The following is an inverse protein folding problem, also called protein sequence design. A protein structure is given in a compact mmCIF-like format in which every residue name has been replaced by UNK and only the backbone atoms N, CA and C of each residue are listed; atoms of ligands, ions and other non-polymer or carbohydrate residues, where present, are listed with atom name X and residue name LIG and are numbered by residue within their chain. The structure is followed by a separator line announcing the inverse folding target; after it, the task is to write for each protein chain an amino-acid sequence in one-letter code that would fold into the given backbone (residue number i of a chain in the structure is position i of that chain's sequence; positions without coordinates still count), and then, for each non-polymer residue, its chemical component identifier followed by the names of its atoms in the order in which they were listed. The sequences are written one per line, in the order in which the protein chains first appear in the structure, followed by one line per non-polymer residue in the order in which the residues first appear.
data_IF_801435551652
#
_entry.id   IF_801435551652
#
_cell.length_a   1.000
_cell.length_b   1.000
_cell.length_c   1.000
_cell.angle_alpha   90.00
_cell.angle_beta   90.00
_cell.angle_gamma   90.00
#
_symmetry.space_group_name_H-M   'P 1'
#
loop_
_entity.id
_entity.type
_entity.pdbx_description
1 polymer ?
#
# COMPACT_ATOMS: atom_id res chain seq x y z
N UNK A 1 11.16 -2.75 21.48
CA UNK A 1 10.56 -2.24 22.45
C UNK A 1 9.37 -3.26 23.01
N UNK A 2 9.56 -2.88 24.62
CA UNK A 2 8.85 -4.31 25.44
C UNK A 2 7.34 -3.55 25.70
N UNK A 3 6.34 -3.51 25.40
CA UNK A 3 4.75 -3.01 25.77
C UNK A 3 4.56 -2.91 26.79
N UNK A 4 4.96 -3.98 27.56
CA UNK A 4 4.42 -4.04 29.26
C UNK A 4 5.25 -2.94 29.55
N UNK A 5 6.41 -2.87 29.32
CA UNK A 5 7.57 -1.22 30.09
C UNK A 5 6.63 -0.40 29.94
N UNK A 6 6.09 -0.30 28.40
CA UNK A 6 5.59 1.32 27.70
C UNK A 6 3.94 1.47 28.63
N UNK A 7 3.31 0.28 28.75
CA UNK A 7 2.20 0.31 29.99
C UNK A 7 2.69 0.75 31.45
N UNK A 8 3.34 0.36 31.63
CA UNK A 8 3.72 0.34 33.38
C UNK A 8 4.18 2.04 33.26
N UNK A 9 5.22 2.47 32.24
CA UNK A 9 5.39 4.29 32.15
C UNK A 9 4.16 4.97 32.04
N UNK A 10 3.33 4.64 31.19
CA UNK A 10 1.80 5.16 30.88
C UNK A 10 0.84 5.17 32.00
N UNK A 11 0.80 4.08 33.03
CA UNK A 11 0.40 4.08 34.14
C UNK A 11 1.07 4.78 35.52
N UNK A 12 2.46 4.84 35.16
CA UNK A 12 2.97 5.50 36.29
C UNK A 12 2.92 7.09 35.87
N UNK A 13 3.23 7.90 35.05
CA UNK A 13 2.52 9.19 34.28
C UNK A 13 1.34 9.41 34.45
N UNK A 14 0.54 8.69 34.85
CA UNK A 14 -0.99 9.22 35.08
C UNK A 14 -1.99 8.71 33.84
N UNK A 15 -1.05 8.95 32.94
CA UNK A 15 -2.06 8.97 31.18
C UNK A 15 -2.61 7.77 31.10
N UNK A 16 -3.01 6.61 32.35
CA UNK A 16 -3.14 5.43 32.36
C UNK A 16 -4.00 5.61 33.47
N UNK A 17 -5.10 4.82 33.72
CA UNK A 17 -5.22 4.71 35.09
C UNK A 17 -4.77 2.96 35.46
N UNK A 18 -4.70 3.03 37.03
CA UNK A 18 -4.18 1.88 37.40
C UNK A 18 -5.08 0.66 37.02
N UNK A 19 -6.50 0.58 36.92
CA UNK A 19 -7.34 -0.24 36.53
C UNK A 19 -7.15 -0.45 35.19
N UNK A 20 -7.04 0.66 34.34
CA UNK A 20 -7.10 0.36 32.49
C UNK A 20 -5.51 0.05 32.37
N UNK A 21 -4.41 0.29 32.98
CA UNK A 21 -3.09 0.06 32.97
C UNK A 21 -3.37 -1.62 33.41
N UNK A 22 -3.83 -2.32 34.29
CA UNK A 22 -4.02 -3.47 34.81
C UNK A 22 -4.88 -4.68 33.47
N UNK A 23 -6.00 -3.69 33.38
CA UNK A 23 -6.71 -4.28 32.04
C UNK A 23 -6.04 -4.66 30.52
N UNK A 24 -5.45 -3.88 30.20
CA UNK A 24 -4.52 -3.67 29.16
C UNK A 24 -3.15 -4.89 29.10
N UNK A 25 -2.97 -5.07 30.26
CA UNK A 25 -1.78 -6.18 30.65
C UNK A 25 -2.39 -6.89 31.10
N UNK A 26 -3.54 -7.99 31.59
CA UNK A 26 -4.39 -8.96 31.27
C UNK A 26 -4.29 -8.70 29.44
N UNK A 27 -4.96 -8.07 29.02
CA UNK A 27 -5.50 -8.05 27.61
C UNK A 27 -3.80 -9.05 27.01
N UNK A 28 -2.93 -7.58 26.84
CA UNK A 28 -1.75 -8.11 25.89
C UNK A 28 -1.66 -9.81 26.58
N UNK A 29 -1.58 -10.30 27.31
CA UNK A 29 -1.00 -11.82 28.06
C UNK A 29 -1.59 -12.56 26.94
N UNK A 30 -3.27 -12.07 27.06
CA UNK A 30 -4.13 -13.38 26.18
C UNK A 30 -3.74 -13.62 24.68
N UNK A 31 -3.60 -11.79 24.04
CA UNK A 31 -3.73 -11.97 22.95
C UNK A 31 -2.42 -12.50 22.16
N UNK A 32 -1.28 -12.27 23.12
CA UNK A 32 0.17 -13.28 22.92
C UNK A 32 -0.22 -14.47 23.02
N UNK A 33 -1.00 -14.98 24.19
CA UNK A 33 -1.04 -16.26 23.47
C UNK A 33 -1.59 -17.01 22.60
N UNK A 34 -2.81 -16.32 22.18
CA UNK A 34 -3.67 -16.43 21.04
C UNK A 34 -2.40 -16.53 20.24
N UNK A 35 -1.69 -15.34 19.40
CA UNK A 35 -0.58 -15.44 18.45
C UNK A 35 0.34 -16.43 18.70
N UNK A 36 0.84 -16.68 19.48
CA UNK A 36 1.86 -17.43 19.95
C UNK A 36 1.53 -19.21 19.25
N UNK A 37 0.01 -19.58 19.52
CA UNK A 37 -0.76 -20.88 19.49
C UNK A 37 -0.88 -20.85 18.42
N UNK A 38 -1.05 -19.71 17.50
CA UNK A 38 -1.49 -19.79 15.86
C UNK A 38 -0.36 -20.10 15.44
N UNK A 39 1.07 -19.43 15.67
CA UNK A 39 2.39 -19.88 15.11
C UNK A 39 2.93 -21.16 15.52
N UNK A 40 2.02 -21.73 16.51
CA UNK A 40 2.23 -23.35 16.55
C UNK A 40 1.59 -24.21 15.34
N UNK A 41 0.61 -23.55 15.13
CA UNK A 41 -0.34 -24.30 14.09
C UNK A 41 0.78 -24.74 12.54
N UNK A 42 1.25 -23.47 12.13
CA UNK A 42 1.96 -22.96 11.38
C UNK A 42 3.19 -22.75 11.33
N UNK A 43 4.19 -23.00 10.66
CA UNK A 43 5.95 -22.19 11.02
C UNK A 43 5.66 -20.96 10.38
N UNK A 44 4.72 -20.47 10.10
CA UNK A 44 4.89 -19.13 9.34
C UNK A 44 4.18 -18.13 10.25
N UNK A 45 4.61 -16.80 10.03
CA UNK A 45 4.02 -15.46 10.98
C UNK A 45 2.70 -15.63 10.66
N UNK A 46 1.35 -16.12 11.20
CA UNK A 46 0.34 -16.14 10.97
C UNK A 46 -0.63 -15.48 12.16
N UNK A 47 -1.46 -13.91 11.24
CA UNK A 47 -1.58 -13.15 12.35
C UNK A 47 -3.13 -13.36 12.21
N UNK A 48 -3.92 -13.94 11.72
CA UNK A 48 -5.42 -14.30 11.18
C UNK A 48 -5.63 -15.62 11.88
N UNK A 49 -6.64 -16.13 13.08
CA UNK A 49 -7.72 -16.97 13.17
C UNK A 49 -7.85 -18.02 11.40
N UNK A 50 -7.75 -19.50 11.92
CA UNK A 50 -7.82 -20.25 10.56
C UNK A 50 -9.22 -20.12 10.14
N UNK A 51 -9.34 -20.37 9.11
CA UNK A 51 -10.55 -19.91 7.83
C UNK A 51 -11.82 -21.34 8.15
N UNK A 52 -11.25 -22.29 8.17
CA UNK A 52 -12.37 -23.48 8.27
C UNK A 52 -12.58 -23.08 9.87
N UNK A 53 -13.81 -23.80 9.79
CA UNK A 53 -15.22 -24.20 11.21
C UNK A 53 -13.91 -25.44 11.89
N UNK A 54 -13.52 -26.46 11.10
CA UNK A 54 -12.67 -27.64 11.70
C UNK A 54 -12.04 -27.01 12.52
N UNK A 55 -11.00 -26.39 11.79
CA UNK A 55 -9.55 -25.51 12.24
C UNK A 55 -9.35 -24.49 13.51
N UNK A 56 -10.98 -23.79 13.23
CA UNK A 56 -11.15 -22.96 14.63
C UNK A 56 -11.50 -24.38 15.70
N UNK A 57 -12.25 -25.34 15.96
CA UNK A 57 -12.40 -26.00 16.45
C UNK A 57 -11.33 -26.71 17.26
N UNK A 58 -10.25 -27.26 16.32
CA UNK A 58 -9.12 -27.35 17.07
C UNK A 58 -8.43 -26.56 17.91
N UNK A 59 -8.16 -25.00 17.08
CA UNK A 59 -7.57 -24.05 17.53
C UNK A 59 -8.15 -23.80 19.21
N UNK A 60 -9.43 -23.98 19.07
CA UNK A 60 -10.40 -23.46 20.81
C UNK A 60 -9.45 -24.67 21.18
N UNK A 61 -9.33 -25.41 21.29
CA UNK A 61 -9.10 -26.96 22.07
C UNK A 61 -7.16 -26.42 22.61
N UNK A 62 -6.86 -25.92 21.23
CA UNK A 62 -5.28 -25.96 21.86
C UNK A 62 -5.51 -24.47 22.79
N UNK A 63 -6.48 -23.67 23.11
CA UNK A 63 -6.44 -22.80 23.69
C UNK A 63 -7.36 -23.41 24.79
N UNK A 64 -7.59 -24.47 25.10
CA UNK A 64 -7.85 -24.89 26.23
C UNK A 64 -9.28 -24.42 26.91
N UNK A 65 -10.57 -24.46 25.40
CA UNK A 65 -11.83 -24.72 25.76
C UNK A 65 -11.94 -25.89 25.31
N UNK A 66 -12.54 -26.67 26.76
CA UNK A 66 -13.35 -27.84 26.45
C UNK A 66 -14.48 -28.33 27.07
N UNK A 67 -14.84 -28.58 25.97
CA UNK A 67 -16.57 -28.98 26.39
C UNK A 67 -16.85 -30.59 25.47
N UNK A 68 -17.66 -31.28 26.03
CA UNK A 68 -18.35 -32.02 25.12
C UNK A 68 -18.76 -31.76 23.81
N UNK A 69 -18.55 -30.59 23.60
CA UNK A 69 -19.23 -30.18 22.03
C UNK A 69 -18.30 -29.52 21.47
N UNK A 70 -17.68 -30.09 20.33
CA UNK A 70 -16.44 -29.11 20.15
C UNK A 70 -17.34 -27.53 19.22
N UNK A 71 -18.13 -27.47 18.60
CA UNK A 71 -18.73 -25.96 18.20
C UNK A 71 -18.62 -25.28 19.44
N UNK A 72 -19.17 -25.77 20.51
CA UNK A 72 -19.25 -25.01 21.60
C UNK A 72 -18.08 -24.01 22.52
N UNK A 73 -16.91 -24.69 22.31
CA UNK A 73 -15.52 -24.73 22.39
C UNK A 73 -15.05 -23.49 21.36
N UNK A 74 -15.54 -23.45 20.12
CA UNK A 74 -15.27 -22.74 19.23
C UNK A 74 -15.92 -21.47 19.34
N UNK A 75 -17.13 -21.30 19.63
CA UNK A 75 -17.96 -19.97 20.33
C UNK A 75 -17.36 -19.43 21.68
N UNK A 76 -17.09 -20.19 22.46
CA UNK A 76 -16.46 -19.62 23.60
C UNK A 76 -15.44 -19.07 23.46
N UNK A 77 -14.32 -19.91 22.48
CA UNK A 77 -12.87 -19.17 22.15
C UNK A 77 -13.37 -17.79 21.65
N UNK A 78 -14.45 -17.92 20.69
CA UNK A 78 -14.10 -16.50 19.59
C UNK A 78 -15.32 -15.04 20.48
N UNK A 79 -15.79 -15.85 21.74
CA UNK A 79 -16.14 -14.62 22.61
C UNK A 79 -15.56 -14.37 23.41
N UNK A 80 -14.48 -15.25 23.87
CA UNK A 80 -13.45 -14.76 24.89
C UNK A 80 -12.70 -13.86 24.02
N UNK A 81 -12.04 -13.92 22.85
CA UNK A 81 -11.29 -13.02 21.55
C UNK A 81 -12.15 -11.75 21.45
N UNK A 82 -13.09 -11.78 21.26
CA UNK A 82 -13.91 -10.69 21.21
C UNK A 82 -14.19 -9.87 22.43
N UNK A 83 -14.22 -10.15 22.83
CA UNK A 83 -13.89 -9.62 24.68
C UNK A 83 -13.02 -9.01 24.80
N UNK A 84 -11.94 -9.64 24.93
CA UNK A 84 -10.15 -9.29 25.23
C UNK A 84 -10.59 -8.04 24.50
N UNK A 85 -10.68 -7.85 22.77
CA UNK A 85 -10.56 -7.21 21.73
C UNK A 85 -11.40 -5.73 21.94
N UNK A 86 -12.44 -5.68 22.64
CA UNK A 86 -13.39 -4.90 23.04
C UNK A 86 -13.02 -4.49 24.48
N UNK A 87 -12.64 -4.66 25.37
CA UNK A 87 -11.70 -4.22 26.52
C UNK A 87 -10.80 -3.48 25.81
N UNK A 88 -9.68 -3.51 25.30
CA UNK A 88 -8.89 -2.58 24.56
C UNK A 88 -9.79 -1.99 23.80
N UNK A 89 -10.14 -1.86 22.97
CA UNK A 89 -11.24 -0.82 22.02
C UNK A 89 -11.85 0.03 23.08
N UNK A 90 -12.42 0.09 24.03
CA UNK A 90 -12.84 0.66 25.28
C UNK A 90 -12.06 1.36 25.74
N UNK A 91 -10.70 0.75 26.61
CA UNK A 91 -9.89 1.70 26.91
C UNK A 91 -9.25 2.71 26.29
N UNK A 92 -8.72 2.35 25.39
CA UNK A 92 -8.12 2.97 23.85
C UNK A 92 -9.39 4.31 23.71
N UNK A 93 -10.64 4.09 23.45
CA UNK A 93 -11.47 5.12 23.09
C UNK A 93 -11.61 5.85 24.13
N UNK A 94 -11.90 5.34 25.67
CA UNK A 94 -11.90 6.55 26.51
C UNK A 94 -10.68 7.63 26.59
N UNK A 95 -9.35 7.10 26.37
CA UNK A 95 -8.40 7.70 26.33
C UNK A 95 -8.07 9.09 24.78
N UNK A 96 -9.12 8.39 24.18
CA UNK A 96 -8.89 9.06 22.58
C UNK A 96 -10.20 10.33 22.91
N UNK A 97 -11.49 10.43 23.60
CA UNK A 97 -12.25 11.56 23.33
C UNK A 97 -11.80 12.67 24.04
N UNK A 98 -11.54 12.87 24.92
CA UNK A 98 -10.39 14.31 25.58
C UNK A 98 -9.33 14.41 24.85
N UNK A 99 -9.13 13.77 24.55
CA UNK A 99 -7.63 14.36 22.99
C UNK A 99 -8.16 15.09 21.71
N UNK A 100 -9.43 14.54 21.28
CA UNK A 100 -10.25 15.21 20.04
C UNK A 100 -9.94 17.02 20.16
N UNK A 101 -9.97 17.36 21.45
CA UNK A 101 -9.99 18.80 21.18
C UNK A 101 -8.59 19.24 21.54
N UNK A 102 -7.39 18.77 21.89
CA UNK A 102 -6.30 18.64 22.03
C UNK A 102 -5.41 18.51 20.76
N UNK A 103 -6.06 17.66 19.78
CA UNK A 103 -5.50 17.48 18.04
C UNK A 103 -5.60 18.62 17.33
N UNK A 104 -7.01 18.77 17.15
CA UNK A 104 -7.46 20.24 17.24
C UNK A 104 -6.77 21.52 17.31
N UNK A 105 -6.72 21.58 18.48
CA UNK A 105 -5.79 22.51 19.17
C UNK A 105 -4.33 22.94 18.88
N UNK A 106 -3.83 21.36 18.64
CA UNK A 106 -2.16 21.34 18.04
C UNK A 106 -2.13 21.54 16.92
N UNK A 107 -3.13 21.22 16.02
CA UNK A 107 -2.69 21.21 14.70
C UNK A 107 -3.05 23.03 14.47
N UNK A 108 -4.02 23.24 15.55
CA UNK A 108 -4.53 25.13 14.79
C UNK A 108 -3.10 26.04 15.39
N UNK A 109 -2.18 24.96 16.69
CA UNK A 109 -1.21 26.31 17.20
C UNK A 109 -0.20 25.35 16.77
N UNK A 110 0.61 24.68 15.56
CA UNK A 110 1.26 24.56 15.25
C UNK A 110 2.37 25.74 14.53
N UNK A 111 3.32 25.81 14.74
CA UNK A 111 4.24 27.30 14.53
C UNK A 111 4.66 27.17 13.48
N UNK A 112 4.53 25.77 12.45
CA UNK A 112 4.57 26.12 11.21
C UNK A 112 3.35 26.35 10.29
N UNK A 113 1.91 26.25 10.86
CA UNK A 113 1.40 27.08 10.25
C UNK A 113 1.07 28.58 10.26
N UNK A 114 1.89 29.19 11.00
CA UNK A 114 2.37 30.86 10.92
C UNK A 114 2.44 31.19 9.67
N UNK A 115 3.51 30.69 8.88
CA UNK A 115 4.00 30.50 7.53
C UNK A 115 3.18 30.48 6.57
N UNK A 116 1.69 29.94 6.44
CA UNK A 116 0.80 30.30 5.72
C UNK A 116 0.06 31.40 5.45
N UNK A 117 -0.48 31.77 4.35
CA UNK A 117 -1.34 33.21 3.80
C UNK A 117 -2.66 33.07 4.37
N UNK A 118 -3.02 33.70 4.57
CA UNK A 118 -4.46 33.53 5.36
C UNK A 118 -5.77 32.63 4.85
N UNK A 119 -5.77 32.59 3.73
CA UNK A 119 -6.36 31.25 3.08
C UNK A 119 -6.02 30.09 3.13
N UNK A 120 -4.37 30.05 2.91
CA UNK A 120 -4.06 28.50 3.01
C UNK A 120 -4.05 28.02 4.63
N UNK A 121 -4.36 29.24 5.29
CA UNK A 121 -4.43 28.46 6.63
C UNK A 121 -6.14 28.27 6.96
N UNK A 122 -6.93 28.67 6.27
CA UNK A 122 -8.26 28.64 6.25
C UNK A 122 -8.46 27.23 6.05
N UNK A 123 -7.96 26.98 4.38
CA UNK A 123 -8.15 25.89 4.67
C UNK A 123 -7.55 24.26 5.18
N UNK A 124 -5.88 24.60 5.86
CA UNK A 124 -5.47 23.99 6.55
C UNK A 124 -6.72 23.70 8.28
N UNK A 125 -7.18 24.50 8.43
CA UNK A 125 -8.37 24.63 9.53
C UNK A 125 -9.46 23.52 8.86
N UNK A 126 -10.06 23.57 7.80
CA UNK A 126 -10.85 22.92 7.55
C UNK A 126 -10.47 21.62 7.39
N UNK A 127 -9.24 21.41 6.55
CA UNK A 127 -8.93 20.04 6.74
C UNK A 127 -8.50 19.39 7.96
N UNK A 128 -8.14 20.17 9.33
CA UNK A 128 -7.95 19.03 10.19
C UNK A 128 -9.09 19.52 10.82
N UNK A 129 -10.02 19.70 10.66
CA UNK A 129 -11.66 19.95 11.24
C UNK A 129 -12.32 18.67 10.83
N UNK A 130 -11.58 18.44 9.58
CA UNK A 130 -12.48 16.84 9.11
C UNK A 130 -11.57 15.70 9.57
N UNK A 131 -9.94 16.09 9.52
CA UNK A 131 -8.95 14.94 10.40
C UNK A 131 -8.92 14.55 11.34
N UNK A 132 -9.45 15.54 12.70
CA UNK A 132 -9.75 16.02 13.83
C UNK A 132 -10.46 14.00 14.57
N UNK A 133 -11.49 14.31 13.97
CA UNK A 133 -12.67 12.71 14.30
C UNK A 133 -12.08 11.36 13.89
N UNK A 134 -11.35 11.36 12.80
CA UNK A 134 -10.59 10.23 12.45
C UNK A 134 -9.64 9.96 13.24
N UNK A 135 -8.69 10.79 13.38
CA UNK A 135 -7.17 10.81 13.93
C UNK A 135 -7.93 10.42 15.24
N UNK A 136 -8.67 10.63 16.28
CA UNK A 136 -9.42 10.17 17.52
C UNK A 136 -9.53 8.58 17.25
N UNK A 137 -9.65 7.70 16.37
CA UNK A 137 -9.97 6.78 16.28
C UNK A 137 -8.86 6.37 16.16
N UNK A 138 -7.60 6.03 16.13
CA UNK A 138 -6.48 5.28 15.49
C UNK A 138 -5.11 5.77 15.54
N UNK A 139 -4.34 5.19 16.34
CA UNK A 139 -3.04 5.43 16.53
C UNK A 139 -2.16 6.77 16.76
N UNK A 140 -2.95 7.48 17.14
CA UNK A 140 -2.83 9.48 17.25
C UNK A 140 -1.11 9.93 16.50
N UNK A 141 -0.15 9.66 17.34
CA UNK A 141 0.84 10.11 16.67
C UNK A 141 2.04 9.86 15.43
N UNK A 142 1.32 8.20 15.24
CA UNK A 142 2.13 8.21 13.60
C UNK A 142 0.93 9.52 12.34
N UNK A 143 -0.02 9.31 12.60
CA UNK A 143 -1.16 9.80 12.07
C UNK A 143 -1.06 11.11 11.56
N UNK A 144 -0.75 11.93 12.90
CA UNK A 144 -0.23 13.17 13.19
C UNK A 144 0.89 13.44 12.41
N UNK A 145 2.07 12.80 12.47
CA UNK A 145 3.35 12.84 11.99
C UNK A 145 2.95 12.86 10.41
N UNK A 146 2.50 11.91 9.86
CA UNK A 146 2.10 11.58 8.80
C UNK A 146 1.24 12.93 7.79
N UNK A 147 0.41 13.36 8.49
CA UNK A 147 -0.26 14.36 7.97
C UNK A 147 0.53 16.12 8.51
N UNK A 148 1.71 15.99 8.85
CA UNK A 148 1.80 17.39 9.29
C UNK A 148 3.55 16.94 8.13
N UNK A 149 3.79 16.03 7.53
CA UNK A 149 4.90 16.07 6.44
C UNK A 149 4.22 15.75 5.47
N UNK A 150 2.49 15.71 4.91
CA UNK A 150 2.17 15.59 3.86
C UNK A 150 1.62 17.43 3.83
N UNK A 151 1.27 18.30 4.83
CA UNK A 151 1.32 19.43 4.97
C UNK A 151 2.58 20.13 4.10
N UNK A 152 3.76 19.99 5.05
CA UNK A 152 4.95 20.81 4.37
C UNK A 152 5.36 20.24 3.33
N UNK A 153 4.73 18.88 2.57
CA UNK A 153 5.06 18.09 0.93
C UNK A 153 4.47 19.16 0.26
N UNK A 154 2.88 19.69 0.41
CA UNK A 154 2.06 20.04 -0.35
C UNK A 154 2.37 21.43 -0.25
N UNK A 155 3.06 22.46 1.28
CA UNK A 155 2.99 23.75 1.00
C UNK A 155 2.64 24.86 0.26
N UNK A 156 3.24 25.44 -0.29
CA UNK A 156 2.07 26.75 -1.16
C UNK A 156 1.26 26.29 -1.96
N UNK A 157 1.09 24.77 -2.91
CA UNK A 157 0.01 24.76 -3.16
C UNK A 157 -0.94 23.88 -2.91
N UNK A 158 -1.62 24.10 -1.59
CA UNK A 158 -2.60 23.65 -0.88
C UNK A 158 -3.52 24.05 -1.67
N UNK A 159 -3.67 24.98 -2.73
CA UNK A 159 -5.09 25.35 -3.14
C UNK A 159 -5.24 25.01 -4.41
N UNK A 160 -4.34 24.19 -5.27
CA UNK A 160 -5.10 23.01 -6.17
C UNK A 160 -5.73 21.68 -5.43
N UNK A 161 -5.56 21.73 -3.58
CA UNK A 161 -6.08 20.01 -3.39
C UNK A 161 -7.18 20.79 -2.59
N UNK A 162 -7.34 22.00 -2.65
CA UNK A 162 -9.16 22.64 -2.24
C UNK A 162 -10.34 21.52 -2.66
N UNK A 163 -10.25 21.14 -3.49
CA UNK A 163 -11.77 20.24 -3.92
C UNK A 163 -11.87 19.00 -3.08
N UNK A 164 -10.70 18.99 -2.69
CA UNK A 164 -10.34 17.39 -1.10
C UNK A 164 -11.55 17.84 -0.07
N UNK A 165 -11.80 19.25 0.33
CA UNK A 165 -11.94 19.73 1.51
C UNK A 165 -13.57 19.86 1.70
N UNK A 166 -14.28 19.43 -0.08
CA UNK A 166 -15.91 19.01 -0.22
C UNK A 166 -16.20 17.87 -0.25
N UNK A 167 -15.03 16.73 0.22
CA UNK A 167 -15.76 15.45 0.20
C UNK A 167 -15.18 14.27 1.13
N UNK A 168 -15.95 14.31 2.33
CA UNK A 168 -15.86 13.54 3.21
C UNK A 168 -14.97 12.25 2.92
N UNK A 169 -15.86 11.58 2.43
CA UNK A 169 -15.40 10.25 1.62
C UNK A 169 -13.35 10.04 1.49
N UNK A 170 -13.01 11.36 0.85
CA UNK A 170 -11.83 11.28 0.48
C UNK A 170 -11.24 11.45 1.61
N UNK A 171 -11.33 12.15 2.54
CA UNK A 171 -10.59 11.82 3.78
C UNK A 171 -10.49 11.10 4.72
N UNK A 172 -11.74 10.48 4.74
CA UNK A 172 -11.81 8.82 4.91
C UNK A 172 -10.61 8.20 5.01
N UNK A 173 -10.96 7.88 3.73
CA UNK A 173 -9.27 7.42 2.50
C UNK A 173 -8.33 7.61 2.81
N UNK A 174 -8.01 8.96 2.35
CA UNK A 174 -6.66 9.49 2.78
C UNK A 174 -6.29 9.74 4.43
N UNK A 175 -6.91 9.04 5.27
CA UNK A 175 -6.71 8.50 6.58
C UNK A 175 -6.91 7.13 7.13
N UNK A 176 -7.46 6.07 6.32
CA UNK A 176 -7.21 5.00 6.12
C UNK A 176 -6.20 4.80 5.53
N UNK A 177 -5.47 5.18 4.15
CA UNK A 177 -4.24 4.95 3.15
C UNK A 177 -3.11 5.61 4.97
N UNK A 178 -3.39 6.41 5.79
CA UNK A 178 -2.37 7.04 6.34
C UNK A 178 -2.42 6.45 7.82
N UNK A 179 -3.29 5.22 7.36
CA UNK A 179 -3.04 4.40 9.10
C UNK A 179 -2.76 2.98 8.80
N UNK A 180 -3.18 2.47 7.54
CA UNK A 180 -2.53 1.13 7.18
C UNK A 180 -1.50 1.00 6.11
N UNK A 181 -1.20 1.70 5.32
CA UNK A 181 -0.34 1.38 4.44
C UNK A 181 0.83 2.59 4.02
N UNK A 182 2.19 1.82 4.70
CA UNK A 182 3.25 2.86 4.48
C UNK A 182 3.72 3.14 2.70
N UNK A 183 3.40 1.90 1.85
CA UNK A 183 3.81 2.24 0.49
C UNK A 183 2.65 3.08 -0.04
N UNK A 184 1.35 2.79 0.15
CA UNK A 184 0.64 3.94 -0.62
C UNK A 184 0.77 5.14 -0.18
N UNK A 185 1.13 5.69 1.26
CA UNK A 185 1.35 6.99 1.69
C UNK A 185 3.13 7.45 1.47
N UNK A 186 3.64 6.49 0.83
CA UNK A 186 4.97 7.25 0.19
C UNK A 186 5.12 7.15 -1.05
N UNK A 187 4.37 6.49 -1.56
CA UNK A 187 3.24 7.23 -3.23
C UNK A 187 2.55 8.48 -2.92
N UNK A 188 1.90 8.61 -2.22
CA UNK A 188 1.14 10.23 -2.12
C UNK A 188 1.61 10.68 -1.75
N UNK A 189 3.19 11.01 -0.80
CA UNK A 189 4.04 11.90 -0.71
C UNK A 189 5.01 12.30 -1.95
N UNK A 190 5.19 11.43 -2.84
CA UNK A 190 6.24 11.26 -3.97
C UNK A 190 5.40 11.95 -5.03
N UNK A 191 4.04 11.66 -5.21
CA UNK A 191 3.46 12.41 -5.93
C UNK A 191 2.09 12.49 -5.28
N UNK A 192 1.77 14.08 -4.96
CA UNK A 192 1.24 14.64 -4.34
C UNK A 192 -0.24 14.41 -5.07
N UNK A 193 0.07 14.77 -6.70
CA UNK A 193 -1.32 14.78 -7.66
C UNK A 193 -2.44 13.73 -7.27
N UNK A 194 -1.73 12.81 -6.51
CA UNK A 194 -2.64 11.27 -6.13
C UNK A 194 -3.71 11.91 -5.19
N UNK A 195 -3.61 12.87 -4.00
CA UNK A 195 -4.58 13.70 -3.92
C UNK A 195 -6.25 14.05 -4.25
N UNK A 196 -5.47 14.22 -5.82
CA UNK A 196 -6.68 14.42 -6.63
C UNK A 196 -7.56 13.26 -6.82
N UNK A 197 -7.14 12.28 -6.97
CA UNK A 197 -7.41 10.97 -7.50
C UNK A 197 -8.05 9.84 -6.26
N UNK A 198 -8.27 10.61 -4.48
CA UNK A 198 -9.03 10.00 -3.63
C UNK A 198 -10.20 9.78 -3.42
N UNK A 199 -10.84 10.30 -4.80
CA UNK A 199 -12.43 10.47 -4.92
C UNK A 199 -12.72 8.92 -5.35
N UNK A 200 -13.91 8.61 -4.47
CA UNK A 200 -14.58 7.16 -5.01
C UNK A 200 -14.78 7.35 -6.84
N UNK A 201 -14.42 6.82 -7.53
CA UNK A 201 -14.63 6.46 -8.70
C UNK A 201 -14.50 4.94 -9.20
N UNK A 202 -15.07 5.16 -10.14
CA UNK A 202 -15.30 3.20 -10.72
C UNK A 202 -14.11 3.47 -11.21
N UNK A 203 -13.40 2.23 -10.71
CA UNK A 203 -11.23 1.95 -10.87
C UNK A 203 -11.83 0.28 -11.98
N UNK A 204 -11.27 1.23 -13.33
CA UNK A 204 -10.65 0.42 -14.13
C UNK A 204 -9.62 -0.84 -14.36
N UNK A 205 -9.86 -1.66 -14.56
CA UNK A 205 -8.68 -2.55 -13.99
C UNK A 205 -8.16 -3.21 -15.46
N UNK A 206 -9.12 -3.30 -16.38
CA UNK A 206 -8.90 -3.91 -17.51
C UNK A 206 -8.08 -3.84 -18.96
N UNK A 207 -7.36 -4.56 -19.26
CA UNK A 207 -5.81 -4.15 -20.17
C UNK A 207 -6.18 -3.32 -20.95
N UNK A 208 -6.70 -3.01 -21.58
CA UNK A 208 -7.42 -2.13 -22.79
C UNK A 208 -7.84 -0.93 -22.08
N UNK A 209 -7.75 -0.49 -20.93
CA UNK A 209 -8.53 0.68 -20.49
C UNK A 209 -6.73 0.91 -19.75
N UNK A 210 -6.27 0.05 -19.43
CA UNK A 210 -4.67 0.74 -18.59
C UNK A 210 -3.80 0.79 -19.34
N UNK A 211 -3.92 0.30 -21.01
CA UNK A 211 -3.16 0.43 -22.28
C UNK A 211 -2.83 1.71 -22.66
N UNK A 212 -4.85 2.28 -22.93
CA UNK A 212 -4.86 3.34 -23.42
C UNK A 212 -4.50 5.02 -22.67
N UNK A 213 -4.66 4.40 -21.06
CA UNK A 213 -4.04 5.30 -20.43
C UNK A 213 -2.14 5.09 -20.46
N UNK A 214 -1.63 4.29 -20.51
CA UNK A 214 -0.33 4.68 -20.35
C UNK A 214 0.43 5.24 -21.66
N UNK A 215 -0.52 5.21 -23.18
CA UNK A 215 -0.33 5.38 -24.29
C UNK A 215 -0.83 6.96 -24.42
N UNK A 216 -1.46 7.36 -23.38
CA UNK A 216 -2.00 8.95 -23.43
C UNK A 216 -0.70 9.67 -22.80
N UNK A 217 -0.25 9.03 -21.93
CA UNK A 217 0.52 9.22 -20.65
C UNK A 217 2.27 9.39 -21.80
N UNK A 218 2.51 8.82 -22.14
CA UNK A 218 3.93 8.70 -23.45
C UNK A 218 3.64 9.43 -24.45
N UNK A 219 2.30 9.32 -25.19
CA UNK A 219 2.09 11.31 -26.40
C UNK A 219 2.16 12.09 -25.90
N UNK A 220 2.74 12.26 -24.30
CA UNK A 220 3.39 13.85 -24.08
C UNK A 220 4.67 13.87 -24.06
N UNK A 221 5.37 12.92 -24.02
CA UNK A 221 7.08 12.61 -23.74
C UNK A 221 7.71 12.76 -25.04
N UNK A 222 8.97 13.60 -25.13
CA UNK A 222 9.43 13.97 -26.41
C UNK A 222 10.95 13.07 -26.23
N UNK A 223 11.18 12.52 -25.22
CA UNK A 223 12.19 11.97 -25.14
C UNK A 223 12.06 10.66 -24.05
N UNK A 224 12.88 9.25 -24.49
CA UNK A 224 13.34 8.37 -24.12
C UNK A 224 13.27 8.44 -22.37
N UNK A 225 13.87 9.15 -21.76
CA UNK A 225 14.01 9.74 -20.16
C UNK A 225 12.72 9.58 -19.46
N UNK A 226 11.80 10.43 -20.14
CA UNK A 226 10.48 11.35 -20.13
C UNK A 226 9.62 10.31 -20.10
N UNK A 227 9.85 9.25 -21.38
CA UNK A 227 9.22 7.76 -21.50
C UNK A 227 8.90 6.83 -20.39
N UNK A 228 10.38 6.48 -19.78
CA UNK A 228 10.45 5.68 -18.41
C UNK A 228 9.71 5.84 -17.22
N UNK A 229 10.37 7.49 -17.25
CA UNK A 229 9.57 8.20 -15.98
C UNK A 229 7.70 8.41 -16.33
N UNK A 230 7.43 8.69 -17.38
CA UNK A 230 5.89 8.85 -17.35
C UNK A 230 5.46 7.47 -16.76
N UNK A 231 6.21 5.93 -17.55
CA UNK A 231 5.74 4.25 -17.05
C UNK A 231 6.08 4.49 -15.59
N UNK A 232 6.97 5.01 -15.05
CA UNK A 232 7.10 4.77 -13.81
C UNK A 232 6.16 5.61 -13.07
N UNK A 233 5.46 6.56 -13.37
CA UNK A 233 4.67 7.30 -12.70
C UNK A 233 3.42 6.52 -12.80
N UNK A 234 2.77 5.95 -14.13
CA UNK A 234 1.85 5.58 -14.47
C UNK A 234 1.66 4.49 -13.80
N UNK A 235 2.94 3.67 -13.47
CA UNK A 235 3.01 2.21 -12.56
C UNK A 235 2.42 2.60 -11.04
N UNK A 236 3.17 4.03 -10.37
CA UNK A 236 2.60 3.96 -8.94
C UNK A 236 1.57 4.40 -9.17
N UNK A 237 0.81 5.35 -10.09
CA UNK A 237 -0.18 5.70 -9.67
C UNK A 237 -1.65 4.72 -9.91
N UNK A 238 -1.14 3.58 -10.90
CA UNK A 238 -2.05 2.71 -10.66
C UNK A 238 -2.12 2.19 -9.90
N UNK A 239 -1.03 1.76 -9.02
CA UNK A 239 -0.81 0.96 -7.51
C UNK A 239 -1.35 1.24 -6.75
N UNK A 240 -1.80 2.72 -6.64
CA UNK A 240 -1.82 3.57 -5.57
C UNK A 240 -3.63 3.40 -5.71
N UNK A 241 -3.90 3.32 -6.88
CA UNK A 241 -5.70 3.11 -7.06
C UNK A 241 -6.35 2.05 -6.57
N UNK A 242 -5.67 1.09 -7.15
CA UNK A 242 -6.03 -0.37 -6.69
C UNK A 242 -5.81 -0.52 -5.12
N UNK A 243 -4.50 -0.05 -4.56
CA UNK A 243 -4.84 -0.60 -2.89
C UNK A 243 -5.09 0.48 -2.17
N UNK A 244 -5.79 1.50 -2.84
CA UNK A 244 -6.86 2.14 -2.35
C UNK A 244 -8.22 1.77 -2.43
N UNK A 245 -8.49 1.41 -3.48
CA UNK A 245 -10.02 0.81 -3.80
C UNK A 245 -9.93 -0.80 -2.84
N UNK A 246 -8.86 -1.60 -2.61
CA UNK A 246 -8.71 -2.15 -1.80
C UNK A 246 -8.87 -1.85 -0.47
N UNK A 247 -8.88 -0.98 -0.15
CA UNK A 247 -9.15 -0.47 1.56
C UNK A 247 -10.31 -0.25 1.99
N UNK A 248 -10.89 0.46 0.35
CA UNK A 248 -12.13 1.18 1.04
C UNK A 248 -13.34 -0.59 0.50
N UNK A 249 -12.63 -1.43 0.12
CA UNK A 249 -13.31 -2.57 0.22
C UNK A 249 -14.28 -2.96 -1.51
N UNK A 250 -13.96 -1.81 -2.63
CA UNK A 250 -14.44 -1.34 -3.59
C UNK A 250 -13.83 -3.19 -4.57
N UNK A 251 -12.72 -3.34 -3.91
CA UNK A 251 -12.55 -4.27 -4.99
C UNK A 251 -11.81 -5.71 -3.54
N UNK A 252 -12.51 -6.56 -3.92
CA UNK A 252 -11.74 -8.32 -3.40
C UNK A 252 -10.07 -8.66 -4.14
N UNK A 253 -9.49 -9.11 -2.93
CA UNK A 253 -8.03 -9.34 -2.64
C UNK A 253 -7.63 -10.10 -3.92
N UNK A 254 -8.58 -10.89 -4.71
CA UNK A 254 -8.46 -11.52 -6.18
C UNK A 254 -8.51 -10.85 -6.87
N UNK A 255 -9.41 -9.76 -6.94
CA UNK A 255 -9.31 -8.46 -7.96
C UNK A 255 -7.96 -7.72 -8.47
N UNK A 256 -7.86 -7.42 -6.92
CA UNK A 256 -6.44 -6.48 -6.82
C UNK A 256 -5.53 -6.75 -7.05
N UNK A 257 -4.54 -8.63 -6.65
CA UNK A 257 -3.92 -9.40 -7.16
C UNK A 257 -3.84 -9.40 -9.03
N UNK A 258 -5.35 -9.73 -9.34
CA UNK A 258 -5.16 -10.02 -10.92
C UNK A 258 -4.53 -8.19 -11.33
N UNK A 259 -5.46 -7.15 -11.28
CA UNK A 259 -5.17 -5.71 -11.48
C UNK A 259 -3.43 -5.94 -11.31
N UNK A 260 -2.89 -5.66 -10.49
CA UNK A 260 -2.01 -5.84 -10.35
C UNK A 260 -0.65 -6.70 -11.17
N UNK A 261 -1.11 -7.74 -11.55
CA UNK A 261 -0.56 -8.58 -12.49
C UNK A 261 -0.52 -8.29 -13.90
N UNK A 262 -1.74 -7.67 -14.41
CA UNK A 262 -1.92 -7.07 -15.32
C UNK A 262 -1.10 -5.73 -15.62
N UNK A 263 -1.12 -4.85 -14.61
CA UNK A 263 -0.33 -3.35 -14.53
C UNK A 263 0.94 -3.64 -14.50
N UNK A 264 1.76 -5.45 -14.38
CA UNK A 264 2.85 -5.62 -14.51
C UNK A 264 3.55 -5.76 -15.62
N UNK A 265 2.35 -6.67 -16.35
CA UNK A 265 2.34 -7.22 -18.03
C UNK A 265 2.47 -5.45 -18.10
N UNK A 266 1.88 -4.65 -18.46
CA UNK A 266 1.59 -3.64 -19.39
C UNK A 266 2.70 -2.99 -19.15
N UNK A 267 3.10 -2.63 -17.92
CA UNK A 267 4.75 -2.02 -17.55
C UNK A 267 6.02 -2.32 -18.03
N UNK A 268 5.82 -3.47 -18.31
CA UNK A 268 6.89 -4.20 -18.68
C UNK A 268 7.26 -4.36 -20.21
N UNK A 269 5.96 -4.46 -20.99
CA UNK A 269 5.82 -4.61 -22.43
C UNK A 269 5.97 -3.44 -22.82
N UNK A 270 5.63 -2.04 -22.09
CA UNK A 270 5.76 -0.63 -22.77
C UNK A 270 7.23 0.12 -22.07
N UNK A 271 8.07 -0.45 -21.23
CA UNK A 271 9.41 -0.48 -20.67
C UNK A 271 10.40 -1.31 -22.03
N UNK A 272 10.07 -2.59 -22.32
CA UNK A 272 10.82 -3.24 -23.20
C UNK A 272 10.77 -2.29 -24.36
N UNK A 273 9.03 -2.09 -25.04
CA UNK A 273 8.51 -0.97 -26.24
C UNK A 273 10.00 -0.11 -26.45
N UNK A 274 9.59 0.71 -25.43
CA UNK A 274 11.02 2.25 -25.51
C UNK A 274 12.19 2.00 -25.27
N UNK A 275 12.67 1.04 -24.65
CA UNK A 275 14.47 0.56 -24.59
C UNK A 275 14.49 0.07 -26.03
N UNK A 276 13.72 -0.86 -26.56
CA UNK A 276 13.98 -1.57 -27.88
C UNK A 276 14.48 -0.88 -29.13
N UNK A 277 12.96 0.53 -29.14
CA UNK A 277 13.22 1.35 -30.39
C UNK A 277 14.66 2.41 -29.98
N UNK A 278 15.09 2.90 -28.80
CA UNK A 278 15.98 2.91 -28.58
C UNK A 278 17.28 2.36 -29.07
N UNK A 279 17.47 1.46 -28.80
CA UNK A 279 18.73 0.34 -28.94
C UNK A 279 18.77 0.16 -30.33
N UNK A 280 17.38 -0.33 -31.46
CA UNK A 280 17.81 -0.48 -32.70
C UNK A 280 17.91 0.96 -33.65
N UNK A 281 17.56 2.37 -32.89
CA UNK A 281 17.82 3.52 -33.81
C UNK A 281 19.80 3.80 -33.42
N UNK A 282 20.50 2.68 -32.65
CA UNK A 282 21.57 3.00 -32.10
C UNK A 282 22.28 1.63 -32.76
N UNK A 283 22.15 0.76 -32.73
CA UNK A 283 22.74 -0.55 -33.52
C UNK A 283 21.87 -1.62 -34.15
N UNK A 284 21.08 -0.26 -34.79
CA UNK A 284 19.95 -1.68 -35.60
C UNK A 284 19.12 -2.63 -35.07
N UNK A 285 18.27 -3.70 -36.16
CA UNK A 285 17.55 -4.56 -35.59
C UNK A 285 18.16 -5.57 -35.78
N UNK A 286 18.46 -6.33 -34.49
CA UNK A 286 18.98 -7.49 -34.38
C UNK A 286 18.20 -9.03 -35.44
N UNK A 287 19.43 -9.08 -35.76
CA UNK A 287 19.17 -10.40 -37.24
C UNK A 287 19.68 -11.63 -36.24
N UNK A 288 19.07 -12.68 -36.91
CA UNK A 288 19.71 -13.86 -37.04
C UNK A 288 20.22 -14.73 -37.56
N UNK A 289 20.79 -16.45 -37.45
CA UNK A 289 21.71 -16.58 -38.88
C UNK A 289 21.11 -17.00 -40.09
N UNK A 290 19.65 -16.58 -40.13
CA UNK A 290 19.16 -17.00 -41.39
C UNK A 290 19.11 -15.12 -42.10
N UNK A 291 19.43 -13.88 -41.03
CA UNK A 291 19.03 -12.59 -41.61
C UNK A 291 17.49 -12.14 -40.96
N UNK A 292 16.45 -12.73 -40.80
CA UNK A 292 15.33 -12.42 -40.31
C UNK A 292 15.28 -11.89 -38.67
N UNK A 293 14.92 -10.75 -38.61
CA UNK A 293 14.82 -10.07 -37.18
C UNK A 293 15.00 -10.86 -36.06
N UNK A 294 15.56 -11.29 -35.54
CA UNK A 294 15.34 -12.10 -34.04
C UNK A 294 14.06 -11.63 -33.06
N UNK A 295 13.53 -12.82 -32.78
CA UNK A 295 12.50 -12.62 -31.46
C UNK A 295 12.89 -12.78 -30.37
N UNK A 296 11.99 -11.77 -29.30
CA UNK A 296 12.68 -11.60 -28.37
C UNK A 296 11.22 -12.45 -27.21
N UNK A 297 11.36 -12.39 -25.81
CA UNK A 297 10.13 -12.83 -25.02
C UNK A 297 10.27 -12.85 -23.78
N UNK A 298 9.56 -12.31 -22.93
CA UNK A 298 9.84 -12.27 -21.29
C UNK A 298 8.79 -13.42 -21.27
N UNK A 299 9.47 -14.10 -20.01
CA UNK A 299 8.14 -15.56 -19.62
C UNK A 299 8.35 -14.81 -18.54
N UNK A 300 6.99 -14.30 -17.52
CA UNK A 300 7.47 -13.91 -16.01
C UNK A 300 6.77 -15.72 -15.19
N UNK A 301 7.50 -15.31 -13.92
CA UNK A 301 7.58 -16.85 -13.22
C UNK A 301 6.90 -16.66 -11.84
N UNK A 302 6.83 -17.67 -11.18
CA UNK A 302 6.35 -17.14 -9.66
C UNK A 302 5.63 -16.55 -9.59
N UNK A 303 5.28 -15.22 -8.80
CA UNK A 303 3.88 -14.89 -8.22
C UNK A 303 3.50 -13.91 -9.68
N UNK A 304 4.33 -13.29 -10.81
CA UNK A 304 3.31 -13.10 -11.73
C UNK A 304 3.16 -13.97 -12.95
N UNK A 305 3.99 -15.26 -13.09
CA UNK A 305 3.26 -16.25 -13.56
C UNK A 305 1.93 -16.76 -13.19
N UNK A 306 1.82 -17.01 -11.82
CA UNK A 306 0.76 -17.36 -11.44
C UNK A 306 -0.41 -16.62 -11.01
N UNK A 307 -0.16 -15.08 -11.22
CA UNK A 307 -1.24 -14.21 -11.42
C UNK A 307 -1.58 -13.73 -9.88
N UNK A 308 -0.25 -14.18 -9.07
CA UNK A 308 -0.62 -13.73 -7.88
C UNK A 308 0.34 -12.89 -7.10
N UNK A 309 0.51 -11.63 -7.86
CA UNK A 309 1.33 -10.42 -7.38
C UNK A 309 0.59 -9.56 -6.21
N UNK A 310 1.98 -9.26 -5.59
CA UNK A 310 1.38 -8.29 -4.63
C UNK A 310 1.81 -6.62 -4.46
N UNK A 311 1.31 -5.82 -3.70
CA UNK A 311 2.08 -4.78 -3.48
C UNK A 311 3.96 -4.20 -3.73
N UNK A 312 3.94 -5.75 -3.14
CA UNK A 312 5.56 -5.43 -2.43
C UNK A 312 6.47 -6.82 -3.52
N UNK A 313 5.77 -7.38 -4.59
CA UNK A 313 6.49 -8.32 -5.20
C UNK A 313 7.11 -8.06 -5.79
N UNK A 314 8.40 -8.99 -5.54
CA UNK A 314 9.37 -8.65 -6.76
C UNK A 314 8.65 -9.53 -8.19
N UNK A 315 9.11 -9.10 -9.27
CA UNK A 315 9.80 -10.23 -10.72
C UNK A 315 10.23 -11.08 -11.10
N UNK A 316 10.30 -12.23 -11.34
CA UNK A 316 10.75 -13.08 -11.62
C UNK A 316 10.86 -13.70 -13.02
N UNK A 317 11.71 -12.95 -14.15
CA UNK A 317 11.90 -13.30 -15.13
C UNK A 317 12.90 -13.86 -15.86
N UNK A 318 12.18 -14.30 -16.95
CA UNK A 318 13.23 -15.05 -17.64
C UNK A 318 13.51 -14.75 -19.37
N UNK A 319 14.14 -14.40 -20.14
CA UNK A 319 14.38 -13.45 -21.51
C UNK A 319 14.76 -14.40 -22.35
N UNK A 320 14.13 -14.30 -22.95
CA UNK A 320 14.55 -15.70 -24.50
C UNK A 320 14.55 -14.80 -25.76
N UNK A 321 15.38 -14.90 -26.17
CA UNK A 321 15.85 -14.33 -27.74
C UNK A 321 16.12 -15.63 -28.79
N UNK A 322 15.47 -15.61 -29.97
CA UNK A 322 15.85 -16.29 -31.14
C UNK A 322 17.17 -16.34 -31.70
N UNK A 323 17.87 -16.76 -32.14
CA UNK A 323 19.07 -17.17 -32.42
C UNK A 323 20.60 -16.39 -32.79
N UNK A 324 21.47 -16.85 -33.06
CA UNK A 324 22.83 -16.12 -32.76
C UNK A 324 23.01 -15.49 -34.34
N UNK A 325 23.37 -13.94 -34.08
CA UNK A 325 23.61 -13.16 -35.34
C UNK A 325 24.00 -11.62 -34.75
N UNK A 326 23.76 -10.66 -35.29
CA UNK A 326 24.63 -9.38 -35.30
C UNK A 326 23.32 -8.65 -35.41
N UNK A 327 23.72 -7.02 -34.74
CA UNK A 327 22.01 -6.24 -35.37
C UNK A 327 22.88 -6.11 -37.01
N UNK A 328 22.19 -5.36 -37.46
CA UNK A 328 21.98 -4.22 -39.03
C UNK A 328 22.28 -2.81 -39.09
N UNK A 329 22.96 -2.22 -38.10
CA UNK A 329 22.77 -0.73 -37.95
C UNK A 329 24.10 -0.54 -38.53
N UNK A 330 24.55 0.89 -38.44
CA UNK A 330 26.20 1.30 -38.11
C UNK A 330 26.76 0.77 -36.92
N UNK A 331 26.13 0.56 -36.36
CA UNK A 331 27.02 0.21 -34.71
C UNK A 331 26.93 -1.00 -34.57
N UNK A 332 27.17 -2.61 -34.84
CA UNK A 332 26.75 -3.30 -35.30
C UNK A 332 27.45 -4.32 -33.73
N UNK A 333 26.00 -4.46 -33.42
CA UNK A 333 26.67 -5.91 -31.97
C UNK A 333 26.17 -7.21 -32.20
N UNK A 334 26.54 -8.25 -31.39
CA UNK A 334 26.19 -9.30 -31.52
C UNK A 334 24.52 -9.58 -30.71
N UNK A 335 23.43 -10.09 -30.99
CA UNK A 335 22.42 -10.95 -30.99
C UNK A 335 22.47 -10.81 -29.00
N UNK A 336 23.74 -11.21 -28.83
CA UNK A 336 23.31 -11.62 -27.02
C UNK A 336 24.40 -10.04 -26.51
N UNK A 337 24.68 -8.77 -26.82
CA UNK A 337 24.85 -8.23 -26.14
C UNK A 337 23.96 -6.69 -26.39
N UNK A 338 23.33 -6.95 -27.53
CA UNK A 338 21.82 -6.32 -27.67
C UNK A 338 20.59 -6.37 -26.66
N UNK A 339 20.63 -8.00 -26.68
CA UNK A 339 19.52 -7.91 -25.85
C UNK A 339 19.82 -8.36 -24.32
N UNK A 340 21.54 -8.24 -24.08
CA UNK A 340 21.81 -7.75 -22.47
C UNK A 340 21.94 -6.70 -21.86
N UNK A 341 21.98 -5.75 -23.12
CA UNK A 341 21.62 -4.03 -22.80
C UNK A 341 20.27 -3.97 -22.79
N UNK A 342 19.37 -4.36 -23.27
CA UNK A 342 17.99 -4.27 -23.79
C UNK A 342 17.27 -4.85 -21.84
N UNK A 343 17.96 -5.44 -21.57
CA UNK A 343 17.30 -6.37 -20.23
C UNK A 343 17.64 -5.39 -18.87
N UNK A 344 19.08 -4.86 -19.31
CA UNK A 344 19.46 -4.04 -17.82
C UNK A 344 18.99 -2.77 -17.98
N UNK A 345 17.67 -2.13 -18.92
CA UNK A 345 17.13 -0.93 -19.38
C UNK A 345 16.01 -1.34 -18.85
N UNK A 346 14.81 -2.51 -19.08
CA UNK A 346 13.74 -2.77 -18.46
C UNK A 346 13.96 -2.61 -17.18
#
# INVERSE_FOLDING_TARGET
QNTLKALSALTETGILSTEDGGTLRECYFVLRKYEHRLQMIDEQQIHTLPSTQFEQQHFARMMGFYSSNAEADRQNMLHHLRNTMAKVRSIFGGLFDQKHLEVEAALRNSTRLRNFRPKEAQLLESMARQLAPILSQSGQDLLEKRFYRLFETIGAQLEKYSPLCHHPASWSRLASIAATSDTLWNHLLTNTDLLNKLEPKELRIDSEFLRKEVDKALGYCTHQEEELDAIRRFKHTQTFLLGSAELDGLLEYNQARQGLTVLAEIVLQKAHEVCFIELIQRHGIPRDETGEPAKFSIIGLGKLGGMELTYHSDLDLIFLYSGIGETDGQLQVSNQVFYAKLIKRI
#
